data_IF_680115101195
#
_entry.id   IF_680115101195
#
_cell.length_a   1.000
_cell.length_b   1.000
_cell.length_c   1.000
_cell.angle_alpha   90.00
_cell.angle_beta   90.00
_cell.angle_gamma   90.00
#
_symmetry.space_group_name_H-M   'P 1'
#
loop_
_entity.id
_entity.type
_entity.pdbx_description
1 polymer ?
#
# COMPACT_ATOMS: atom_id res chain seq x y z
N UNK A 1 68.70 -43.30 48.84
CA UNK A 1 67.30 -43.00 49.45
C UNK A 1 66.54 -42.15 48.86
N UNK A 2 67.28 -41.36 47.35
CA UNK A 2 66.33 -40.31 46.96
C UNK A 2 66.00 -40.87 45.83
N UNK A 3 66.46 -41.67 45.09
CA UNK A 3 65.83 -42.15 43.55
C UNK A 3 64.78 -42.72 44.16
N UNK A 4 64.55 -43.92 44.83
CA UNK A 4 63.39 -44.90 45.21
C UNK A 4 61.90 -43.82 45.16
N UNK A 5 61.59 -42.86 45.94
CA UNK A 5 60.57 -41.48 45.74
C UNK A 5 60.16 -41.51 44.59
N UNK A 6 60.62 -40.84 43.48
CA UNK A 6 60.57 -40.40 42.52
C UNK A 6 60.04 -41.47 41.31
N UNK A 7 60.51 -42.28 41.57
CA UNK A 7 59.71 -43.59 40.79
C UNK A 7 58.09 -43.97 40.73
N UNK A 8 58.21 -43.55 42.35
CA UNK A 8 56.99 -44.15 43.00
C UNK A 8 55.75 -42.83 42.53
N UNK A 9 56.24 -41.74 42.52
CA UNK A 9 55.50 -40.48 42.36
C UNK A 9 55.05 -40.55 40.99
N UNK A 10 55.84 -40.35 40.03
CA UNK A 10 55.56 -41.34 38.51
C UNK A 10 54.75 -41.73 38.47
N UNK A 11 54.97 -43.15 38.58
CA UNK A 11 54.18 -44.11 38.56
C UNK A 11 52.91 -44.15 38.92
N UNK A 12 52.35 -43.23 40.31
CA UNK A 12 50.77 -42.80 40.79
C UNK A 12 50.79 -41.61 39.84
N UNK A 13 51.38 -41.08 39.25
CA UNK A 13 50.70 -39.60 38.39
C UNK A 13 50.59 -40.30 36.94
N UNK A 14 50.69 -40.97 36.52
CA UNK A 14 50.88 -41.88 35.22
C UNK A 14 49.30 -42.38 35.44
N UNK A 15 49.10 -43.46 36.60
CA UNK A 15 47.68 -44.55 37.06
C UNK A 15 46.81 -43.24 37.11
N UNK A 16 46.84 -42.23 37.61
CA UNK A 16 45.73 -41.38 37.86
C UNK A 16 45.51 -40.40 36.38
N UNK A 17 46.13 -40.16 35.85
CA UNK A 17 46.00 -39.47 34.19
C UNK A 17 45.56 -40.56 33.74
N UNK A 18 45.71 -42.10 33.49
CA UNK A 18 44.71 -42.87 32.96
C UNK A 18 43.49 -43.16 33.27
N UNK A 19 43.31 -42.73 34.48
CA UNK A 19 41.73 -42.98 34.87
C UNK A 19 40.50 -42.59 35.17
N UNK A 20 41.65 -41.09 34.15
CA UNK A 20 40.52 -39.59 33.64
C UNK A 20 40.60 -39.91 32.40
N UNK A 21 40.99 -40.93 31.60
CA UNK A 21 40.43 -41.12 30.21
C UNK A 21 38.99 -41.68 29.90
N UNK A 22 38.98 -42.83 31.23
CA UNK A 22 37.49 -43.75 30.73
C UNK A 22 35.87 -42.82 31.54
N UNK A 23 36.04 -41.46 31.43
CA UNK A 23 34.99 -40.73 32.06
C UNK A 23 33.77 -41.48 30.55
N UNK A 24 32.96 -42.14 31.29
CA UNK A 24 31.82 -42.14 30.68
C UNK A 24 31.34 -41.46 29.85
N UNK A 25 31.15 -41.39 28.73
CA UNK A 25 30.34 -40.19 27.70
C UNK A 25 28.95 -40.66 28.34
N UNK A 26 27.89 -39.76 29.00
CA UNK A 26 26.67 -40.22 28.82
C UNK A 26 26.14 -40.49 27.70
N UNK A 27 25.86 -41.76 27.41
CA UNK A 27 25.16 -41.91 26.10
C UNK A 27 23.65 -40.85 26.37
N UNK A 28 23.73 -39.67 25.49
CA UNK A 28 22.42 -38.58 25.52
C UNK A 28 21.73 -39.65 24.96
N UNK A 29 20.51 -40.22 25.74
CA UNK A 29 19.55 -40.40 25.33
C UNK A 29 18.28 -39.58 24.38
N UNK A 30 18.98 -38.89 23.54
CA UNK A 30 18.61 -38.52 22.26
C UNK A 30 17.32 -39.25 22.03
N UNK A 31 16.18 -39.29 22.42
CA UNK A 31 15.10 -39.47 21.22
C UNK A 31 14.66 -38.58 20.20
N UNK A 32 15.54 -39.56 19.31
CA UNK A 32 14.87 -38.93 17.96
C UNK A 32 13.75 -39.15 17.56
N UNK A 33 12.92 -37.74 17.76
CA UNK A 33 11.50 -37.71 17.62
C UNK A 33 11.02 -37.41 16.37
N UNK A 34 11.27 -39.10 15.31
CA UNK A 34 10.71 -39.23 13.53
C UNK A 34 9.59 -38.37 13.26
N UNK A 35 9.39 -37.29 13.34
CA UNK A 35 8.23 -36.81 12.16
C UNK A 35 7.47 -37.76 10.90
N UNK A 36 6.19 -37.83 11.30
CA UNK A 36 5.71 -38.05 10.07
C UNK A 36 5.90 -37.50 8.87
N UNK A 37 5.68 -37.95 7.48
CA UNK A 37 6.33 -37.05 5.88
C UNK A 37 4.78 -36.13 5.83
N UNK A 38 4.61 -35.12 6.01
CA UNK A 38 3.08 -34.01 5.45
C UNK A 38 3.05 -35.09 4.20
N UNK A 39 1.55 -34.80 4.37
CA UNK A 39 0.48 -35.53 2.74
C UNK A 39 -0.61 -34.34 2.37
N UNK A 40 -0.32 -33.93 1.07
CA UNK A 40 -1.19 -33.10 0.69
C UNK A 40 -2.70 -34.09 0.03
N UNK A 41 -3.46 -33.94 0.32
CA UNK A 41 -4.82 -34.66 -0.23
C UNK A 41 -5.27 -33.53 -1.33
N UNK A 42 -5.82 -32.69 -0.71
CA UNK A 42 -6.20 -31.64 -1.42
C UNK A 42 -5.75 -29.85 -1.72
N UNK A 43 -5.76 -29.74 -2.68
CA UNK A 43 -5.52 -27.75 -2.86
C UNK A 43 -6.56 -27.08 -3.60
N UNK A 44 -7.41 -26.00 -2.65
CA UNK A 44 -8.71 -25.27 -3.30
C UNK A 44 -8.43 -23.99 -2.74
N UNK A 45 -8.66 -23.08 -3.96
CA UNK A 45 -9.14 -23.44 -5.30
C UNK A 45 -7.68 -23.93 -5.84
N UNK A 46 -7.66 -24.39 -6.91
CA UNK A 46 -6.54 -24.66 -7.94
C UNK A 46 -5.68 -23.74 -8.83
N UNK A 47 -6.64 -22.48 -9.09
CA UNK A 47 -5.97 -21.12 -8.98
C UNK A 47 -6.71 -20.22 -8.99
N UNK A 48 -5.47 -19.08 -8.73
CA UNK A 48 -5.86 -17.67 -8.04
C UNK A 48 -4.86 -16.74 -8.56
N UNK A 49 -5.59 -15.53 -8.26
CA UNK A 49 -4.46 -14.41 -8.25
C UNK A 49 -3.38 -14.27 -7.24
N UNK A 50 -2.01 -13.79 -7.27
CA UNK A 50 -1.51 -13.05 -6.37
C UNK A 50 -1.78 -12.43 -4.99
N UNK A 51 -2.17 -12.84 -4.01
CA UNK A 51 -2.82 -12.52 -3.14
C UNK A 51 -4.38 -13.28 -2.23
N UNK A 52 -4.77 -14.15 -3.34
CA UNK A 52 -5.75 -14.60 -3.03
C UNK A 52 -5.54 -16.17 -1.68
N UNK A 53 -6.82 -16.44 -1.24
CA UNK A 53 -6.34 -16.93 -0.19
C UNK A 53 -6.54 -18.95 -0.69
N UNK A 54 -5.95 -19.70 -0.35
CA UNK A 54 -5.70 -20.80 -0.71
C UNK A 54 -5.97 -21.74 0.41
N UNK A 55 -6.70 -23.05 0.05
CA UNK A 55 -6.83 -23.17 1.58
C UNK A 55 -5.99 -25.18 0.99
N UNK A 56 -5.11 -25.47 1.95
CA UNK A 56 -4.43 -26.71 1.63
C UNK A 56 -4.84 -28.02 2.71
N UNK A 57 -5.65 -29.04 2.17
CA UNK A 57 -6.01 -30.11 3.28
C UNK A 57 -5.12 -31.23 3.24
N UNK A 58 -5.01 -31.65 4.15
CA UNK A 58 -3.65 -33.18 3.82
C UNK A 58 -3.88 -33.83 5.70
N UNK A 59 -2.57 -34.19 5.96
CA UNK A 59 -2.27 -35.22 7.03
C UNK A 59 -0.64 -34.60 7.41
N UNK A 60 -0.52 -35.00 9.14
CA UNK A 60 0.93 -34.18 9.26
C UNK A 60 1.60 -32.78 8.90
N UNK A 61 0.53 -32.04 9.32
CA UNK A 61 1.07 -30.67 9.29
C UNK A 61 1.83 -29.82 10.24
N UNK A 62 1.03 -30.64 11.30
CA UNK A 62 1.43 -29.91 12.56
C UNK A 62 0.26 -29.09 12.90
N UNK A 63 1.05 -28.13 14.65
CA UNK A 63 0.04 -27.28 15.11
C UNK A 63 1.05 -26.44 14.95
N UNK A 64 1.86 -26.31 14.62
CA UNK A 64 3.37 -24.85 14.56
C UNK A 64 3.56 -24.34 13.21
N UNK A 65 2.69 -22.79 13.14
CA UNK A 65 2.94 -22.37 12.02
C UNK A 65 4.93 -22.34 11.69
N UNK A 66 5.53 -21.74 12.45
CA UNK A 66 7.39 -22.03 12.55
C UNK A 66 7.87 -23.08 11.63
N UNK A 67 6.88 -23.86 12.23
CA UNK A 67 7.82 -25.46 11.65
C UNK A 67 7.38 -25.80 9.99
N UNK A 68 6.54 -24.97 9.80
CA UNK A 68 5.60 -24.95 8.21
C UNK A 68 6.32 -23.64 7.16
N UNK A 69 6.39 -24.52 5.60
CA UNK A 69 7.02 -23.58 4.91
C UNK A 69 5.91 -23.79 3.95
N UNK A 70 5.52 -22.85 3.14
CA UNK A 70 4.70 -23.35 1.80
C UNK A 70 5.17 -22.44 0.91
N UNK A 71 4.86 -23.03 -0.59
CA UNK A 71 5.70 -23.01 -1.84
C UNK A 71 4.69 -22.88 -2.76
N UNK A 72 4.54 -21.99 -3.71
CA UNK A 72 3.79 -22.00 -5.26
C UNK A 72 4.58 -22.11 -6.42
N UNK A 73 4.52 -23.30 -7.32
CA UNK A 73 5.55 -23.26 -8.29
C UNK A 73 7.28 -22.95 -7.29
N UNK A 74 7.82 -23.15 -6.58
CA UNK A 74 9.11 -22.85 -5.80
C UNK A 74 8.99 -21.60 -5.07
N UNK A 75 8.10 -20.77 -4.85
CA UNK A 75 7.95 -19.08 -4.86
C UNK A 75 7.38 -19.40 -2.88
N UNK A 76 8.59 -19.16 -2.41
CA UNK A 76 7.94 -19.08 -1.00
C UNK A 76 6.84 -18.29 -0.62
N UNK A 77 5.90 -18.68 0.57
CA UNK A 77 4.68 -17.79 1.21
C UNK A 77 5.06 -17.65 2.17
N UNK A 78 5.09 -15.67 2.33
CA UNK A 78 5.41 -14.77 3.29
C UNK A 78 4.43 -15.41 4.46
N UNK A 79 3.09 -15.34 4.22
CA UNK A 79 1.80 -15.40 5.18
C UNK A 79 1.46 -16.82 5.17
N UNK A 80 1.37 -17.68 6.67
CA UNK A 80 0.30 -18.48 6.82
C UNK A 80 -0.31 -17.87 7.89
N UNK A 81 -1.91 -18.07 7.02
CA UNK A 81 -2.81 -17.55 8.47
C UNK A 81 -3.06 -18.50 9.58
N UNK A 82 -3.21 -19.61 8.61
CA UNK A 82 -3.58 -20.89 9.98
C UNK A 82 -2.84 -21.78 9.60
N UNK A 83 -2.38 -22.64 10.51
CA UNK A 83 -1.85 -24.11 10.37
C UNK A 83 -2.47 -25.05 11.36
N UNK A 84 -3.09 -25.97 11.04
CA UNK A 84 -3.40 -27.22 11.78
C UNK A 84 -2.74 -28.72 11.04
N UNK A 85 -2.87 -29.40 11.60
CA UNK A 85 -2.46 -31.17 11.52
C UNK A 85 -3.20 -31.61 10.44
N UNK A 86 -4.35 -30.80 9.86
CA UNK A 86 -4.63 -31.42 8.55
C UNK A 86 -5.12 -30.51 7.46
N UNK A 87 -4.77 -28.90 8.11
CA UNK A 87 -4.92 -27.95 7.30
C UNK A 87 -4.42 -26.82 7.03
N UNK A 88 -4.04 -25.98 6.19
CA UNK A 88 -2.83 -25.15 6.06
C UNK A 88 -3.79 -23.68 5.34
N UNK A 89 -3.95 -22.61 5.55
CA UNK A 89 -4.41 -21.42 5.40
C UNK A 89 -3.76 -20.76 5.12
N UNK A 90 -3.38 -20.55 3.27
CA UNK A 90 -1.93 -19.58 3.01
C UNK A 90 -2.63 -18.12 2.19
N UNK A 91 -1.55 -17.49 1.96
CA UNK A 91 -1.54 -16.70 0.52
C UNK A 91 -0.90 -17.01 -0.40
N UNK A 92 -1.67 -16.83 -1.78
CA UNK A 92 -0.73 -16.85 -2.94
C UNK A 92 0.24 -15.70 -3.08
N UNK A 93 1.44 -16.33 -3.23
CA UNK A 93 2.82 -15.14 -2.80
C UNK A 93 2.80 -14.32 -3.84
N UNK A 94 3.24 -13.19 -3.65
CA UNK A 94 4.02 -12.23 -4.87
C UNK A 94 5.20 -12.86 -5.54
N UNK A 95 4.92 -12.77 -7.20
CA UNK A 95 5.48 -13.48 -7.82
C UNK A 95 5.29 -14.93 -8.14
N UNK A 96 4.57 -15.61 -7.42
CA UNK A 96 3.80 -16.76 -7.80
C UNK A 96 3.95 -17.84 -9.29
N UNK A 97 4.89 -18.66 -9.43
CA UNK A 97 4.29 -19.53 -10.49
C UNK A 97 3.45 -20.86 -10.36
N UNK A 98 3.01 -20.74 -11.77
CA UNK A 98 2.27 -21.85 -12.09
C UNK A 98 3.20 -23.56 -11.74
N UNK A 99 2.58 -24.41 -11.38
CA UNK A 99 2.86 -25.44 -10.70
C UNK A 99 2.85 -25.92 -9.77
N UNK A 100 3.22 -26.92 -8.75
CA UNK A 100 2.46 -27.73 -7.72
C UNK A 100 2.98 -26.63 -6.14
N UNK A 101 1.90 -27.18 -5.78
CA UNK A 101 2.24 -26.44 -4.08
C UNK A 101 2.97 -27.34 -3.12
N UNK A 102 4.05 -26.88 -2.60
CA UNK A 102 4.78 -27.43 -2.06
C UNK A 102 4.28 -27.48 -0.32
N UNK A 103 4.53 -27.95 0.45
CA UNK A 103 4.41 -28.09 2.06
C UNK A 103 5.21 -28.71 2.64
N UNK A 104 6.70 -27.81 3.04
CA UNK A 104 7.62 -28.67 3.78
C UNK A 104 7.03 -28.52 5.58
N UNK A 105 7.59 -29.57 6.32
CA UNK A 105 7.20 -29.56 7.86
C UNK A 105 8.55 -30.30 8.48
N UNK A 106 9.05 -29.26 9.05
CA UNK A 106 10.83 -28.95 9.47
C UNK A 106 11.37 -29.66 8.54
N UNK A 107 12.10 -30.76 8.30
CA UNK A 107 12.83 -31.28 7.15
C UNK A 107 12.34 -32.26 5.84
N UNK A 108 11.07 -32.79 6.40
CA UNK A 108 10.21 -33.04 5.15
C UNK A 108 9.23 -32.52 4.51
N UNK A 109 9.55 -32.99 2.86
CA UNK A 109 8.23 -32.21 2.26
C UNK A 109 7.73 -32.94 1.45
N UNK A 110 6.41 -32.40 0.66
CA UNK A 110 5.79 -33.34 -0.40
C UNK A 110 5.03 -32.02 -1.49
N UNK A 111 4.64 -32.66 -2.61
CA UNK A 111 3.97 -31.37 -3.20
C UNK A 111 2.66 -31.78 -3.20
N UNK A 112 1.87 -30.91 -4.02
CA UNK A 112 0.15 -31.49 -4.38
C UNK A 112 0.22 -32.22 -5.76
N UNK A 113 -0.65 -33.46 -5.76
CA UNK A 113 -0.94 -34.01 -6.68
C UNK A 113 -1.20 -33.34 -8.64
N UNK A 114 -2.03 -32.17 -7.51
CA UNK A 114 -2.13 -31.29 -9.29
C UNK A 114 -1.20 -29.71 -9.07
N UNK A 115 -1.14 -29.29 -10.54
CA UNK A 115 -0.76 -28.02 -10.27
C UNK A 115 -1.37 -26.73 -10.16
N UNK A 116 -0.86 -25.79 -9.42
CA UNK A 116 -2.04 -24.41 -9.10
C UNK A 116 -1.28 -23.53 -10.36
N UNK A 117 -2.24 -23.25 -10.74
CA UNK A 117 -2.43 -21.73 -11.96
C UNK A 117 -2.55 -20.60 -11.46
N UNK A 118 -1.26 -19.65 -11.20
CA UNK A 118 -1.77 -18.52 -11.17
C UNK A 118 -2.54 -17.67 -12.58
N UNK A 119 -3.27 -17.09 -11.94
CA UNK A 119 -3.86 -16.31 -12.32
C UNK A 119 -3.20 -14.78 -12.95
N UNK A 120 -2.84 -14.08 -13.98
CA UNK A 120 -2.32 -13.01 -14.56
C UNK A 120 -2.96 -11.97 -13.38
N UNK A 121 -2.40 -10.76 -12.86
CA UNK A 121 -3.59 -10.10 -12.03
C UNK A 121 -4.14 -8.75 -13.07
N UNK A 122 -5.36 -8.72 -13.36
CA UNK A 122 -5.78 -7.93 -14.46
C UNK A 122 -4.98 -5.84 -14.00
N UNK A 123 -4.78 -5.27 -14.51
CA UNK A 123 -4.27 -3.65 -14.55
C UNK A 123 -4.67 -3.15 -15.18
N UNK A 124 -5.19 -1.62 -15.24
CA UNK A 124 -5.62 -0.56 -16.23
C UNK A 124 -4.43 0.26 -16.49
N UNK A 125 -3.83 0.55 -17.42
CA UNK A 125 -2.76 1.46 -18.03
C UNK A 125 -3.43 3.02 -18.66
N UNK A 126 -4.89 3.08 -19.26
CA UNK A 126 -5.04 3.99 -19.50
C UNK A 126 -6.63 3.44 -20.00
N UNK A 127 -7.38 4.99 -19.54
CA UNK A 127 -8.86 5.03 -19.96
C UNK A 127 -8.99 6.68 -20.81
N UNK A 128 -10.03 6.51 -21.73
CA UNK A 128 -10.11 7.60 -23.08
C UNK A 128 -11.15 7.48 -23.13
N UNK A 129 -11.83 8.75 -23.41
CA UNK A 129 -13.59 9.37 -23.55
C UNK A 129 -13.32 9.62 -25.18
N UNK A 130 -14.68 9.40 -25.69
CA UNK A 130 -14.54 9.93 -27.25
C UNK A 130 -14.96 11.21 -27.02
N UNK A 131 -15.42 11.73 -25.73
CA UNK A 131 -15.82 13.45 -25.76
C UNK A 131 -14.94 14.62 -26.12
N UNK A 132 -14.84 14.87 -27.29
CA UNK A 132 -14.01 16.35 -27.69
C UNK A 132 -13.69 17.36 -26.89
N UNK A 133 -14.22 17.34 -25.37
CA UNK A 133 -14.10 17.84 -24.64
C UNK A 133 -12.24 17.85 -24.13
N UNK A 134 -12.52 16.13 -24.23
CA UNK A 134 -11.09 15.42 -23.48
C UNK A 134 -11.28 14.33 -23.23
N UNK A 135 -9.83 13.13 -22.79
CA UNK A 135 -10.19 12.06 -22.55
C UNK A 135 -10.66 11.70 -21.19
N UNK A 136 -10.98 12.72 -20.31
CA UNK A 136 -11.64 12.48 -19.06
C UNK A 136 -13.12 13.16 -19.04
N UNK A 137 -13.46 13.66 -19.88
CA UNK A 137 -15.00 14.73 -20.09
C UNK A 137 -15.96 13.49 -20.35
N UNK A 138 -16.83 13.12 -20.39
CA UNK A 138 -18.35 12.23 -20.53
C UNK A 138 -19.31 12.45 -20.09
N UNK A 139 -20.34 12.72 -21.23
CA UNK A 139 -21.46 12.51 -21.35
C UNK A 139 -21.82 11.29 -21.94
N UNK A 140 -23.48 11.80 -21.22
CA UNK A 140 -24.51 9.87 -21.64
C UNK A 140 -24.34 9.65 -23.17
N UNK A 141 -23.39 8.38 -23.80
CA UNK A 141 -23.31 7.68 -25.10
C UNK A 141 -22.40 8.16 -25.39
N UNK A 142 -21.41 8.66 -24.94
CA UNK A 142 -19.71 8.66 -24.95
C UNK A 142 -19.39 7.42 -24.95
N UNK A 143 -18.52 7.02 -25.80
CA UNK A 143 -17.40 5.91 -25.49
C UNK A 143 -16.34 5.79 -24.51
N UNK A 144 -15.95 5.03 -23.21
CA UNK A 144 -14.70 5.07 -22.30
C UNK A 144 -13.96 3.35 -23.33
N UNK A 145 -12.80 4.18 -23.43
CA UNK A 145 -12.18 2.90 -24.13
C UNK A 145 -11.16 2.93 -22.73
N UNK A 146 -11.20 1.48 -21.93
CA UNK A 146 -10.36 1.19 -21.19
C UNK A 146 -9.66 -0.03 -21.85
N UNK A 147 -8.11 0.73 -21.61
CA UNK A 147 -6.78 -0.42 -22.10
C UNK A 147 -6.04 -0.54 -21.08
N UNK A 148 -5.43 -2.18 -20.91
CA UNK A 148 -4.94 -2.73 -20.05
C UNK A 148 -4.14 -3.94 -19.73
N UNK A 149 -3.96 -4.65 -19.48
CA UNK A 149 -3.40 -6.36 -19.72
C UNK A 149 -4.35 -7.43 -18.72
N UNK A 150 -4.37 -8.79 -19.10
CA UNK A 150 -4.94 -9.85 -18.84
C UNK A 150 -6.03 -9.05 -17.43
N UNK A 151 -6.69 -8.33 -19.01
CA UNK A 151 -8.64 -8.64 -18.06
C UNK A 151 -9.33 -10.17 -18.46
N UNK A 152 -8.64 -10.80 -19.16
CA UNK A 152 -8.78 -12.59 -19.72
C UNK A 152 -9.42 -12.90 -20.93
N UNK A 153 -9.63 -13.69 -21.39
CA UNK A 153 -9.97 -14.22 -23.00
C UNK A 153 -11.34 -14.31 -22.60
N UNK A 154 -12.34 -15.05 -21.73
CA UNK A 154 -13.44 -14.70 -21.44
C UNK A 154 -14.31 -14.12 -21.18
N UNK A 155 -14.83 -13.24 -21.72
CA UNK A 155 -15.33 -11.45 -21.53
C UNK A 155 -16.89 -11.80 -21.21
N UNK A 156 -17.38 -13.30 -20.86
CA UNK A 156 -18.45 -12.96 -20.88
C UNK A 156 -19.50 -12.46 -19.76
N UNK A 157 -18.52 -13.03 -18.67
CA UNK A 157 -19.33 -11.97 -17.58
C UNK A 157 -18.51 -10.74 -17.05
N UNK A 158 -17.89 -10.03 -17.65
CA UNK A 158 -17.46 -9.00 -17.84
C UNK A 158 -18.87 -8.14 -17.41
N UNK A 159 -18.50 -6.96 -16.53
CA UNK A 159 -19.26 -5.96 -16.03
C UNK A 159 -18.43 -4.22 -15.85
N UNK A 160 -19.24 -3.49 -16.17
CA UNK A 160 -18.61 -2.19 -16.24
C UNK A 160 -19.57 -1.61 -15.63
N UNK A 161 -19.37 -0.50 -14.60
CA UNK A 161 -19.84 0.47 -13.68
C UNK A 161 -19.22 2.10 -13.95
N UNK A 162 -20.35 2.93 -13.87
CA UNK A 162 -20.32 4.51 -13.90
C UNK A 162 -20.61 4.51 -11.70
N UNK A 163 -19.78 5.23 -11.25
CA UNK A 163 -20.13 4.88 -9.66
C UNK A 163 -21.08 3.32 -9.65
N UNK A 164 -22.30 3.49 -9.20
CA UNK A 164 -22.77 1.98 -9.49
C UNK A 164 -24.12 1.89 -10.22
N UNK A 165 -23.61 2.76 -11.31
CA UNK A 165 -25.00 2.53 -12.87
C UNK A 165 -24.37 1.59 -13.59
N UNK A 166 -24.45 0.85 -13.76
CA UNK A 166 -24.34 -0.21 -14.91
C UNK A 166 -24.19 0.63 -16.07
N UNK A 167 -22.56 -0.25 -16.83
CA UNK A 167 -22.50 0.53 -18.26
C UNK A 167 -22.29 -0.85 -19.29
N UNK A 168 -22.74 -0.55 -20.54
CA UNK A 168 -22.86 -0.94 -21.42
C UNK A 168 -21.43 -1.64 -21.91
N UNK A 169 -20.95 -2.36 -21.85
CA UNK A 169 -20.13 -2.63 -22.74
C UNK A 169 -20.08 -3.27 -24.60
N UNK A 170 -19.79 -2.30 -25.08
CA UNK A 170 -19.60 -2.26 -26.29
C UNK A 170 -19.01 -3.54 -27.27
N UNK A 171 -17.53 -3.97 -26.51
CA UNK A 171 -16.74 -4.82 -26.75
C UNK A 171 -15.81 -5.02 -26.33
N UNK A 172 -15.06 -6.33 -25.42
CA UNK A 172 -14.12 -6.29 -24.55
C UNK A 172 -13.23 -7.11 -25.33
N UNK A 173 -11.75 -7.58 -24.88
CA UNK A 173 -10.46 -8.52 -25.21
C UNK A 173 -10.31 -8.47 -24.03
N UNK A 174 -8.87 -9.13 -24.16
CA UNK A 174 -8.16 -9.65 -23.16
C UNK A 174 -7.40 -8.10 -22.68
N UNK A 175 -7.31 -6.79 -23.59
CA UNK A 175 -6.04 -5.63 -23.28
C UNK A 175 -7.36 -4.31 -23.50
N UNK A 176 -8.40 -4.32 -23.85
CA UNK A 176 -9.46 -3.56 -24.16
C UNK A 176 -10.74 -3.84 -24.29
N UNK A 177 -11.34 -2.78 -23.30
CA UNK A 177 -13.02 -2.98 -22.84
C UNK A 177 -13.24 -1.18 -23.53
N UNK A 178 -14.12 -1.45 -24.27
CA UNK A 178 -15.12 -0.29 -24.47
C UNK A 178 -16.23 -0.41 -23.99
N UNK A 179 -16.62 0.72 -23.08
CA UNK A 179 -17.74 1.02 -22.38
C UNK A 179 -18.77 1.97 -22.80
N UNK A 180 -20.60 1.81 -22.95
CA UNK A 180 -21.09 3.20 -23.31
C UNK A 180 -21.24 4.18 -22.07
N UNK A 181 -20.84 5.60 -21.56
CA UNK A 181 -21.28 5.88 -20.39
C UNK A 181 -22.42 5.76 -20.35
N UNK A 182 -23.15 5.86 -19.25
CA UNK A 182 -24.46 5.52 -18.58
C UNK A 182 -25.64 6.84 -18.69
N UNK A 183 -26.53 6.93 -19.31
CA UNK A 183 -27.43 7.88 -19.15
C UNK A 183 -27.67 8.27 -17.90
N UNK A 184 -27.72 9.81 -17.43
CA UNK A 184 -28.61 10.38 -15.90
C UNK A 184 -27.08 10.49 -15.22
N UNK A 185 -25.57 10.62 -15.76
CA UNK A 185 -24.75 10.64 -14.96
C UNK A 185 -24.32 11.47 -15.61
N UNK A 186 -23.67 12.48 -14.69
CA UNK A 186 -23.29 13.65 -15.11
C UNK A 186 -21.00 13.85 -14.45
N UNK A 187 -21.29 12.68 -13.27
CA UNK A 187 -19.81 12.25 -13.34
C UNK A 187 -19.55 11.16 -12.41
N UNK A 188 -18.37 10.25 -12.46
CA UNK A 188 -18.10 9.00 -12.21
C UNK A 188 -17.05 8.26 -12.24
N UNK A 189 -17.07 7.71 -11.30
CA UNK A 189 -15.57 6.63 -11.03
C UNK A 189 -16.10 5.42 -12.19
N UNK A 190 -14.93 5.19 -13.48
CA UNK A 190 -15.45 3.71 -14.02
C UNK A 190 -14.85 2.80 -13.32
N UNK A 191 -15.79 1.56 -13.52
CA UNK A 191 -15.31 0.30 -12.56
C UNK A 191 -15.28 -0.92 -13.31
N UNK A 192 -14.55 -1.64 -13.26
CA UNK A 192 -14.62 -3.02 -14.31
C UNK A 192 -14.82 -4.52 -13.23
N UNK A 193 -15.42 -4.97 -12.89
CA UNK A 193 -15.23 -6.69 -12.82
C UNK A 193 -15.28 -7.54 -13.44
N UNK A 194 -14.21 -8.03 -13.59
CA UNK A 194 -13.68 -8.97 -14.70
C UNK A 194 -13.69 -10.66 -13.88
N UNK A 195 -14.87 -11.18 -14.18
CA UNK A 195 -15.18 -12.87 -13.46
C UNK A 195 -15.14 -12.88 -12.14
N UNK A 196 -15.49 -11.48 -11.48
CA UNK A 196 -15.48 -11.39 -9.86
C UNK A 196 -14.08 -10.16 -9.65
N UNK A 197 -12.99 -10.26 -10.09
CA UNK A 197 -11.94 -9.21 -9.96
C UNK A 197 -12.29 -8.02 -10.29
N UNK A 198 -12.37 -6.91 -9.24
CA UNK A 198 -12.86 -5.51 -9.14
C UNK A 198 -11.18 -4.89 -9.74
N UNK A 199 -11.37 -3.80 -10.43
CA UNK A 199 -10.50 -2.56 -10.98
C UNK A 199 -11.27 -1.25 -10.92
N UNK A 200 -10.71 -0.33 -10.39
CA UNK A 200 -10.90 0.69 -9.98
C UNK A 200 -10.38 1.73 -11.29
N UNK A 201 -10.81 2.13 -11.64
CA UNK A 201 -10.73 3.36 -13.00
C UNK A 201 -10.36 4.70 -12.78
N UNK A 202 -10.57 5.75 -13.58
CA UNK A 202 -10.50 6.69 -13.59
C UNK A 202 -12.08 7.80 -13.42
N UNK A 203 -12.04 8.59 -12.80
CA UNK A 203 -13.19 9.50 -12.62
C UNK A 203 -13.27 10.12 -14.21
N UNK A 204 -14.62 10.40 -14.43
CA UNK A 204 -15.19 10.92 -15.56
C UNK A 204 -15.98 12.37 -15.41
N UNK A 205 -16.44 13.29 -15.84
CA UNK A 205 -17.12 14.49 -15.52
C UNK A 205 -18.09 15.11 -16.67
N UNK A 206 -18.86 15.78 -16.53
CA UNK A 206 -19.53 16.57 -17.69
C UNK A 206 -18.14 17.66 -18.03
N UNK A 207 -18.11 18.42 -18.96
CA UNK A 207 -16.71 19.11 -19.10
C UNK A 207 -17.78 20.41 -18.58
N UNK A 208 -19.20 20.76 -18.14
CA UNK A 208 -19.92 21.86 -17.64
C UNK A 208 -19.84 21.42 -15.78
N UNK A 209 -19.56 20.30 -15.62
CA UNK A 209 -19.24 20.70 -13.40
C UNK A 209 -18.02 21.53 -13.04
N UNK A 210 -18.92 22.19 -12.42
CA UNK A 210 -18.34 23.24 -11.27
C UNK A 210 -18.49 22.90 -10.03
N UNK A 211 -18.18 23.71 -8.98
CA UNK A 211 -18.16 23.78 -7.64
C UNK A 211 -17.17 22.10 -6.80
N UNK A 212 -17.71 21.42 -6.21
CA UNK A 212 -17.12 20.35 -5.07
C UNK A 212 -17.21 18.90 -6.15
N UNK A 213 -15.67 18.84 -6.26
CA UNK A 213 -15.20 17.50 -7.13
C UNK A 213 -14.15 16.28 -6.67
N UNK A 214 -14.39 16.70 -4.99
CA UNK A 214 -13.44 16.20 -4.06
C UNK A 214 -14.05 14.26 -4.11
N UNK A 215 -14.70 13.97 -4.31
CA UNK A 215 -14.77 12.89 -3.96
C UNK A 215 -14.80 11.81 -5.00
N UNK A 216 -14.55 12.81 -6.49
CA UNK A 216 -13.78 11.81 -7.36
C UNK A 216 -12.47 11.80 -7.93
N UNK A 217 -11.86 12.90 -7.15
CA UNK A 217 -10.18 12.55 -7.52
C UNK A 217 -9.46 12.13 -5.83
N UNK A 218 -9.97 12.18 -4.86
CA UNK A 218 -9.23 12.16 -3.41
C UNK A 218 -10.38 10.94 -2.58
N UNK A 219 -9.92 10.23 -2.08
CA UNK A 219 -10.61 9.18 -1.03
C UNK A 219 -9.81 9.27 0.68
N UNK A 220 -11.03 9.42 1.21
CA UNK A 220 -10.62 9.87 3.02
C UNK A 220 -9.70 11.01 3.00
N UNK A 221 -10.84 12.00 2.68
CA UNK A 221 -10.23 13.61 2.43
C UNK A 221 -10.87 14.12 3.42
N UNK A 222 -11.61 13.63 4.34
CA UNK A 222 -12.45 14.35 5.32
C UNK A 222 -13.28 13.24 6.32
N UNK A 223 -13.08 14.07 8.08
CA UNK A 223 -13.68 13.12 8.77
C UNK A 223 -15.36 12.75 8.31
N UNK A 224 -15.45 11.03 8.75
CA UNK A 224 -14.30 10.57 9.90
C UNK A 224 -13.55 9.95 8.99
N UNK A 225 -12.13 9.84 9.28
CA UNK A 225 -11.25 9.07 8.33
C UNK A 225 -10.90 7.73 8.50
N UNK A 226 -11.01 6.74 8.00
CA UNK A 226 -10.40 5.48 7.60
C UNK A 226 -9.26 5.20 7.96
N UNK A 227 -8.80 4.51 8.76
CA UNK A 227 -7.46 3.02 8.97
C UNK A 227 -7.81 2.48 8.16
N UNK A 228 -6.22 2.11 7.78
CA UNK A 228 -5.72 1.10 6.60
C UNK A 228 -5.39 -0.09 8.17
N UNK A 229 -4.77 0.06 8.91
CA UNK A 229 -3.98 -0.71 10.05
C UNK A 229 -5.52 -1.33 10.79
N UNK A 230 -5.24 -2.69 11.48
CA UNK A 230 -6.37 -3.20 12.53
C UNK A 230 -6.24 -2.72 13.76
N UNK A 231 -5.13 -1.59 13.82
CA UNK A 231 -5.24 -1.42 15.30
C UNK A 231 -6.30 -0.56 15.93
N UNK A 232 -6.54 -0.43 17.36
CA UNK A 232 -7.73 0.57 18.41
C UNK A 232 -7.37 1.47 18.80
N UNK A 233 -5.43 1.69 18.83
CA UNK A 233 -4.85 2.99 19.38
C UNK A 233 -5.41 4.29 18.81
N UNK A 234 -4.63 4.93 19.60
CA UNK A 234 -4.66 6.33 19.53
C UNK A 234 -4.27 6.75 17.88
N UNK A 235 -3.48 6.05 17.61
CA UNK A 235 -2.36 6.67 16.39
C UNK A 235 -2.80 5.49 15.12
N UNK A 236 -3.07 5.51 13.74
CA UNK A 236 -2.89 4.92 13.14
C UNK A 236 -2.43 5.42 11.74
N UNK A 237 -2.76 4.47 10.93
CA UNK A 237 -2.56 4.87 9.25
C UNK A 237 -3.64 5.31 8.39
N UNK A 238 -3.63 6.36 7.84
CA UNK A 238 -5.18 7.32 6.98
C UNK A 238 -5.12 6.02 5.58
N UNK A 239 -6.23 4.96 5.43
CA UNK A 239 -6.43 4.44 4.10
C UNK A 239 -6.27 5.29 2.92
N UNK A 240 -5.99 4.64 1.76
CA UNK A 240 -6.12 5.25 0.10
C UNK A 240 -4.34 6.12 0.34
N UNK A 241 -3.85 6.47 1.15
CA UNK A 241 -2.49 7.40 1.48
C UNK A 241 -1.67 6.83 1.38
N UNK A 242 -0.43 7.02 -0.30
CA UNK A 242 0.75 6.47 -0.39
C UNK A 242 1.05 7.25 0.76
N UNK A 243 2.58 6.69 1.10
CA UNK A 243 3.53 7.37 2.80
C UNK A 243 5.06 7.24 1.79
N UNK A 244 5.81 7.82 1.97
CA UNK A 244 6.93 7.74 1.49
C UNK A 244 7.41 7.32 3.56
N UNK A 245 8.75 7.00 3.17
CA UNK A 245 9.87 6.89 4.76
C UNK A 245 10.17 7.52 5.48
N UNK A 246 9.37 7.46 6.79
CA UNK A 246 9.61 8.62 7.76
C UNK A 246 8.21 9.56 7.52
N UNK A 247 7.62 9.35 7.15
CA UNK A 247 6.12 9.92 7.25
C UNK A 247 6.21 9.31 8.93
N UNK A 248 5.41 8.30 9.15
CA UNK A 248 5.23 7.20 10.09
C UNK A 248 3.64 7.87 10.31
N UNK A 249 3.06 7.14 11.46
CA UNK A 249 1.68 7.13 12.19
C UNK A 249 1.24 9.08 11.87
N UNK A 250 0.02 8.61 10.92
CA UNK A 250 -0.49 9.91 10.28
C UNK A 250 -1.76 10.11 10.68
N UNK A 251 -2.79 9.28 11.59
CA UNK A 251 -3.66 9.36 11.71
C UNK A 251 -3.93 9.59 13.41
N UNK A 252 -4.78 10.41 14.01
CA UNK A 252 -4.47 10.73 15.35
C UNK A 252 -6.38 10.39 15.60
N UNK A 253 -6.68 9.80 16.70
CA UNK A 253 -7.95 9.35 17.22
C UNK A 253 -7.74 9.97 18.98
N UNK A 254 -7.81 10.88 19.12
CA UNK A 254 -7.94 12.04 20.49
C UNK A 254 -9.23 10.89 21.01
N UNK A 255 -9.17 11.07 22.88
CA UNK A 255 -9.29 10.14 23.59
C UNK A 255 -11.16 10.22 23.45
N UNK A 256 -11.77 11.11 22.93
CA UNK A 256 -13.15 11.68 22.67
C UNK A 256 -13.55 12.17 21.62
N UNK A 257 -12.63 11.72 20.41
CA UNK A 257 -12.69 11.67 18.86
C UNK A 257 -12.66 10.66 18.12
N UNK A 258 -13.79 9.97 17.74
CA UNK A 258 -13.66 8.84 17.53
C UNK A 258 -13.61 9.24 15.49
N UNK A 259 -13.35 10.68 14.96
CA UNK A 259 -13.66 10.48 13.64
C UNK A 259 -12.40 10.80 12.90
N UNK A 260 -11.38 11.06 14.11
CA UNK A 260 -9.87 11.11 14.07
C UNK A 260 -9.26 12.46 12.84
N UNK A 261 -7.77 12.57 13.08
CA UNK A 261 -7.58 13.89 12.41
C UNK A 261 -6.21 13.39 11.47
N UNK A 262 -6.02 13.55 10.16
CA UNK A 262 -4.70 13.31 9.57
C UNK A 262 -4.06 14.31 10.36
N UNK A 263 -2.87 13.94 11.52
CA UNK A 263 -1.97 14.42 11.79
C UNK A 263 -0.70 14.56 11.49
N UNK A 264 0.06 15.67 10.81
CA UNK A 264 1.47 15.33 10.90
C UNK A 264 2.06 15.64 12.30
N UNK A 265 2.68 15.25 13.27
CA UNK A 265 3.67 15.78 14.20
C UNK A 265 4.84 15.42 14.16
N UNK A 266 5.85 15.68 15.11
CA UNK A 266 7.13 15.73 15.47
C UNK A 266 7.47 15.83 16.96
N UNK A 267 8.18 15.14 17.28
CA UNK A 267 8.18 15.35 19.00
C UNK A 267 7.17 14.37 19.98
N UNK A 268 7.04 14.35 20.79
CA UNK A 268 6.41 13.77 21.94
C UNK A 268 6.14 12.21 21.19
N UNK A 269 7.42 11.44 21.07
CA UNK A 269 7.90 9.82 20.17
C UNK A 269 7.51 9.79 18.97
N UNK A 270 7.34 11.03 18.36
CA UNK A 270 7.11 11.17 16.43
C UNK A 270 8.43 11.38 15.98
N UNK A 271 9.20 11.13 15.38
CA UNK A 271 10.47 11.19 14.69
C UNK A 271 10.50 12.40 13.74
N UNK A 272 11.26 12.88 13.54
CA UNK A 272 11.41 14.84 12.60
C UNK A 272 10.85 13.69 11.10
N UNK A 273 10.10 14.37 10.58
CA UNK A 273 9.79 14.75 9.16
C UNK A 273 10.50 15.10 8.44
N UNK A 274 11.22 14.56 7.55
CA UNK A 274 12.43 14.85 6.81
C UNK A 274 11.78 14.54 5.25
N UNK A 275 11.88 15.73 4.18
CA UNK A 275 10.84 14.83 3.30
C UNK A 275 9.92 13.85 3.32
N UNK A 276 9.15 14.21 4.20
CA UNK A 276 7.93 12.86 4.18
C UNK A 276 6.87 13.43 3.70
N UNK A 277 6.26 12.51 2.74
CA UNK A 277 5.36 12.65 1.77
C UNK A 277 4.31 12.24 2.09
N UNK A 278 2.89 12.59 2.16
CA UNK A 278 1.64 11.33 2.62
C UNK A 278 0.74 12.23 1.26
N UNK A 279 0.19 11.56 0.14
CA UNK A 279 -0.27 11.57 -1.07
C UNK A 279 -1.03 10.55 -1.99
N UNK A 280 -1.80 11.29 -2.80
CA UNK A 280 -2.85 10.25 -3.74
C UNK A 280 -2.56 10.41 -5.00
N UNK A 281 -2.57 9.07 -5.61
CA UNK A 281 -2.49 9.69 -7.50
C UNK A 281 -3.56 10.15 -8.17
N UNK A 282 -4.32 10.70 -9.01
CA UNK A 282 -5.62 10.76 -9.40
C UNK A 282 -5.15 11.83 -10.95
N UNK A 283 -5.94 11.02 -11.85
CA UNK A 283 -5.88 12.55 -12.78
C UNK A 283 -7.00 13.02 -12.90
N UNK A 284 -6.39 14.67 -13.38
CA UNK A 284 -7.32 15.09 -13.39
C UNK A 284 -7.78 15.93 -14.82
N UNK A 285 -8.83 15.97 -14.80
CA UNK A 285 -9.25 16.82 -16.75
C UNK A 285 -8.98 18.43 -16.80
N UNK A 286 -8.56 18.67 -17.82
CA UNK A 286 -8.19 20.44 -18.10
C UNK A 286 -9.65 21.27 -16.98
N UNK A 287 -8.96 22.29 -16.62
CA UNK A 287 -9.87 23.69 -15.93
C UNK A 287 -9.36 24.23 -15.30
N UNK A 288 -9.56 24.72 -14.08
CA UNK A 288 -9.56 25.72 -13.02
C UNK A 288 -9.79 24.97 -11.78
N UNK A 289 -8.90 24.89 -10.47
CA UNK A 289 -9.02 23.89 -9.59
C UNK A 289 -8.68 25.36 -8.56
N UNK A 290 -9.60 24.66 -7.11
CA UNK A 290 -9.21 25.54 -5.79
C UNK A 290 -8.94 24.33 -4.81
N UNK A 291 -7.88 24.41 -4.31
CA UNK A 291 -7.50 23.26 -3.20
C UNK A 291 -8.11 24.36 -1.88
N UNK A 292 -8.82 23.62 -0.87
CA UNK A 292 -8.71 24.24 0.50
C UNK A 292 -8.64 22.97 1.28
N UNK A 293 -7.81 22.93 2.37
CA UNK A 293 -7.22 22.55 3.67
C UNK A 293 -8.07 23.08 5.07
N UNK A 294 -8.35 22.58 5.50
CA UNK A 294 -9.22 22.68 6.66
C UNK A 294 -8.22 22.47 8.16
N UNK A 295 -7.97 22.92 8.89
CA UNK A 295 -7.09 22.52 9.95
C UNK A 295 -7.75 23.24 11.21
N UNK A 296 -7.85 22.31 11.75
CA UNK A 296 -8.19 22.27 13.05
C UNK A 296 -7.58 22.64 14.56
N UNK A 297 -6.50 22.07 14.59
CA UNK A 297 -5.41 22.65 15.32
C UNK A 297 -4.02 22.33 14.62
N UNK A 298 -3.09 23.46 15.07
CA UNK A 298 -1.61 23.58 14.35
C UNK A 298 -1.03 24.18 15.44
N UNK A 299 0.11 23.42 15.94
CA UNK A 299 1.67 23.95 16.62
C UNK A 299 2.80 24.16 16.36
N UNK A 300 2.85 25.02 15.50
CA UNK A 300 4.14 25.46 14.89
C UNK A 300 5.41 26.59 15.30
N UNK A 301 6.64 25.77 16.09
CA UNK A 301 7.39 27.03 16.04
C UNK A 301 8.26 27.65 14.83
N UNK A 302 8.06 29.17 14.72
CA UNK A 302 8.23 29.38 13.17
C UNK A 302 10.06 29.60 13.12
N UNK A 303 10.65 29.68 11.92
CA UNK A 303 11.68 29.22 11.65
C UNK A 303 12.28 28.10 10.71
N UNK A 304 11.64 26.80 10.78
CA UNK A 304 11.29 25.89 10.15
C UNK A 304 9.96 25.69 9.04
N UNK A 305 10.56 24.76 8.27
CA UNK A 305 9.48 24.35 6.55
C UNK A 305 8.49 24.46 6.69
N UNK A 306 8.23 23.38 7.71
CA UNK A 306 6.67 23.22 8.05
C UNK A 306 5.56 22.07 7.38
N UNK A 307 4.51 22.63 6.78
CA UNK A 307 4.09 21.27 6.18
C UNK A 307 3.23 22.14 5.06
N UNK A 308 3.40 21.65 4.01
CA UNK A 308 2.35 22.14 2.90
C UNK A 308 1.25 21.16 2.18
N UNK A 309 0.59 21.79 1.71
CA UNK A 309 -0.56 20.70 0.79
C UNK A 309 -0.02 21.21 -0.61
N UNK A 310 0.35 19.65 -1.46
CA UNK A 310 1.09 19.78 -2.75
C UNK A 310 0.27 19.31 -3.81
N UNK A 311 -0.03 19.94 -5.07
CA UNK A 311 -0.36 19.40 -5.91
C UNK A 311 0.83 19.48 -6.85
N UNK A 312 1.46 18.05 -7.53
CA UNK A 312 2.14 17.98 -8.76
C UNK A 312 2.11 16.60 -10.18
N UNK A 313 2.49 17.18 -10.73
CA UNK A 313 2.52 16.24 -12.08
C UNK A 313 3.80 15.43 -12.43
N UNK A 314 3.16 14.49 -12.01
CA UNK A 314 4.52 13.38 -11.56
C UNK A 314 4.54 13.30 -9.72
N UNK A 315 5.68 12.94 -9.39
CA UNK A 315 6.27 12.57 -7.86
C UNK A 315 6.06 13.81 -7.45
N UNK A 316 5.88 13.73 -6.15
CA UNK A 316 5.61 14.62 -5.20
C UNK A 316 6.95 14.98 -4.96
N UNK A 317 7.76 16.10 -5.17
CA UNK A 317 9.14 16.44 -5.02
C UNK A 317 9.96 16.20 -3.81
N UNK A 318 10.62 15.29 -3.59
CA UNK A 318 11.31 15.61 -2.32
C UNK A 318 12.19 16.62 -2.27
N UNK A 319 12.16 16.98 -0.62
CA UNK A 319 13.08 18.00 -0.18
C UNK A 319 13.88 18.32 -0.06
N UNK A 320 14.46 17.43 -1.21
CA UNK A 320 16.58 17.12 -1.03
C UNK A 320 16.90 18.32 -1.18
N UNK A 321 18.50 18.55 -0.51
CA UNK A 321 19.24 19.64 -0.93
C UNK A 321 19.90 19.46 -2.14
N UNK A 322 20.38 18.36 -2.43
CA UNK A 322 21.34 17.80 -3.37
C UNK A 322 20.47 17.38 -4.85
N UNK A 323 19.18 17.49 -4.59
CA UNK A 323 18.34 16.89 -5.92
C UNK A 323 16.96 17.87 -6.43
N UNK A 324 16.81 19.06 -6.07
CA UNK A 324 16.10 20.24 -6.55
C UNK A 324 14.61 19.93 -5.98
N UNK A 325 14.79 19.66 -4.88
CA UNK A 325 13.36 19.83 -3.92
C UNK A 325 12.63 21.03 -4.16
N UNK A 326 11.29 21.09 -3.15
CA UNK A 326 10.08 22.29 -3.28
C UNK A 326 11.04 23.46 -2.97
N UNK A 327 11.75 24.06 -3.98
CA UNK A 327 12.17 25.73 -3.57
C UNK A 327 11.40 26.46 -2.77
N UNK A 328 10.11 26.31 -2.80
CA UNK A 328 9.10 27.19 -2.47
C UNK A 328 9.05 27.12 -0.62
N UNK A 329 9.92 25.52 -0.20
CA UNK A 329 10.13 25.74 0.95
C UNK A 329 11.13 25.60 1.72
N UNK A 330 12.00 25.89 0.64
CA UNK A 330 13.55 25.89 1.27
C UNK A 330 13.53 27.77 2.38
N UNK A 331 12.92 28.09 1.60
CA UNK A 331 12.95 29.97 2.32
C UNK A 331 12.13 30.65 2.62
N UNK A 332 10.92 30.01 1.77
CA UNK A 332 9.50 30.96 1.39
C UNK A 332 9.95 31.69 -0.05
N UNK A 333 10.71 31.17 -0.60
CA UNK A 333 11.43 31.75 -1.85
C UNK A 333 10.86 30.60 -3.15
N UNK A 334 10.25 30.99 -4.25
CA UNK A 334 9.94 31.24 -5.46
C UNK A 334 10.80 30.02 -5.95
N UNK A 335 10.49 28.66 -6.46
CA UNK A 335 11.20 27.68 -7.48
C UNK A 335 11.20 28.56 -8.65
N UNK A 336 12.73 28.49 -9.42
CA UNK A 336 13.34 28.35 -10.30
C UNK A 336 12.37 27.86 -11.45
N UNK A 337 11.90 28.25 -12.82
CA UNK A 337 11.25 28.11 -13.83
C UNK A 337 11.37 25.95 -14.01
N UNK A 338 12.32 25.97 -13.49
CA UNK A 338 12.62 24.45 -14.03
C UNK A 338 12.09 23.20 -12.94
N UNK A 339 12.32 24.11 -12.02
CA UNK A 339 11.68 23.52 -10.27
C UNK A 339 10.10 23.39 -10.57
N UNK A 340 9.87 24.66 -11.14
CA UNK A 340 8.30 24.52 -11.41
C UNK A 340 7.30 23.30 -12.11
N UNK A 341 7.99 22.97 -12.90
CA UNK A 341 7.67 22.28 -14.75
C UNK A 341 6.99 21.15 -13.94
N UNK A 342 7.26 20.36 -12.67
CA UNK A 342 5.99 19.13 -12.08
C UNK A 342 5.27 20.16 -10.96
N UNK A 343 5.45 20.98 -10.51
CA UNK A 343 4.46 21.72 -9.51
C UNK A 343 3.77 22.62 -10.03
N UNK A 344 2.31 21.91 -10.00
CA UNK A 344 1.09 22.41 -10.16
C UNK A 344 0.89 23.36 -9.24
N UNK A 345 0.98 23.19 -7.86
CA UNK A 345 0.37 24.19 -6.63
C UNK A 345 0.84 23.41 -5.55
N UNK A 346 1.01 24.77 -4.81
CA UNK A 346 0.96 24.28 -3.26
C UNK A 346 0.68 25.49 -2.28
N UNK A 347 0.11 24.97 -0.87
CA UNK A 347 0.24 26.47 0.27
C UNK A 347 0.71 25.49 1.56
N UNK A 348 1.14 26.53 2.23
CA UNK A 348 1.45 25.81 3.62
C UNK A 348 0.11 25.88 4.47
N UNK A 349 0.41 24.44 4.93
CA UNK A 349 -0.91 24.24 5.90
C UNK A 349 -0.53 24.70 7.52
N UNK A 350 1.07 24.34 8.13
CA UNK A 350 1.29 24.94 9.09
C UNK A 350 1.28 26.90 8.77
N UNK A 351 0.63 27.55 9.38
CA UNK A 351 1.10 29.29 9.88
C UNK A 351 0.64 29.16 11.11
N UNK A 352 1.07 30.51 11.24
CA UNK A 352 0.46 31.21 13.12
C UNK A 352 -0.54 31.72 13.26
N UNK A 353 -1.62 31.12 12.41
CA UNK A 353 -2.88 31.81 12.53
C UNK A 353 -2.90 30.88 14.08
N UNK A 354 -4.31 31.47 14.50
CA UNK A 354 -4.93 30.65 15.31
C UNK A 354 -5.96 29.83 15.16
N UNK A 355 -5.54 28.21 15.29
CA UNK A 355 -6.90 27.33 14.83
C UNK A 355 -8.00 27.71 15.59
N UNK A 356 -9.42 27.09 14.77
CA UNK A 356 -8.95 25.89 13.53
C UNK A 356 -9.18 27.69 12.16
N UNK A 357 -8.58 27.24 10.95
CA UNK A 357 -8.29 27.85 10.11
C UNK A 357 -8.35 26.96 8.50
N UNK A 358 -8.62 27.51 7.76
CA UNK A 358 -8.57 27.27 6.57
C UNK A 358 -7.28 27.74 5.57
N UNK A 359 -6.82 27.01 4.94
CA UNK A 359 -5.28 27.53 3.77
C UNK A 359 -6.37 26.90 2.27
N UNK A 360 -6.13 28.26 1.11
CA UNK A 360 -6.34 27.95 -0.08
C UNK A 360 -5.23 27.96 -1.41
N UNK A 361 -5.86 27.46 -2.59
CA UNK A 361 -4.83 27.92 -3.58
C UNK A 361 -5.58 27.57 -4.65
N UNK A 362 -5.04 28.44 -6.06
CA UNK A 362 -5.89 28.12 -7.02
C UNK A 362 -4.70 28.03 -8.09
N UNK A 363 -4.92 26.67 -9.04
CA UNK A 363 -4.53 26.31 -10.25
C UNK A 363 -4.78 26.14 -11.38
N UNK A 364 -4.40 25.76 -12.70
CA UNK A 364 -4.95 25.50 -13.99
C UNK A 364 -4.57 24.28 -14.46
N UNK A 365 -5.13 23.42 -15.46
CA UNK A 365 -4.36 22.76 -16.06
C UNK A 365 -5.13 22.92 -17.39
N UNK A 366 -4.33 22.86 -18.41
CA UNK A 366 -5.02 23.21 -19.88
C UNK A 366 -5.02 21.70 -20.24
N UNK A 367 -4.60 20.84 -20.13
CA UNK A 367 -5.03 19.70 -20.76
C UNK A 367 -5.45 18.77 -19.21
N UNK A 368 -5.68 17.34 -19.58
CA UNK A 368 -5.58 16.50 -18.56
C UNK A 368 -4.31 16.13 -18.07
N UNK A 369 -4.12 15.64 -16.29
CA UNK A 369 -3.13 15.40 -16.40
C UNK A 369 -2.97 14.42 -15.00
N UNK A 370 -2.10 13.13 -14.92
CA UNK A 370 -2.04 12.79 -13.66
C UNK A 370 -1.05 13.55 -12.69
N UNK A 371 -2.06 13.69 -11.41
CA UNK A 371 -1.23 14.34 -10.70
C UNK A 371 -1.39 13.87 -8.96
N UNK A 372 -0.08 13.88 -8.23
CA UNK A 372 0.30 13.39 -7.19
C UNK A 372 -0.70 14.70 -6.13
N UNK A 373 -1.46 14.18 -5.59
CA UNK A 373 -1.96 15.75 -4.38
C UNK A 373 -1.42 15.28 -2.64
N UNK A 374 -1.19 15.67 -1.84
CA UNK A 374 -0.93 15.46 -0.45
C UNK A 374 -0.10 16.33 -0.01
N UNK A 375 0.29 16.04 1.51
CA UNK A 375 1.05 16.49 2.35
C UNK A 375 2.69 16.48 2.04
N UNK A 376 3.57 17.50 1.78
CA UNK A 376 4.69 17.26 2.38
C UNK A 376 5.05 18.18 3.57
N UNK A 377 6.09 17.16 4.41
CA UNK A 377 6.37 17.76 5.19
C UNK A 377 8.00 17.68 5.47
N UNK A 378 8.36 18.76 6.10
CA UNK A 378 10.06 19.14 6.71
C UNK A 378 10.03 19.71 8.00
N UNK A 379 9.45 19.05 9.40
CA UNK A 379 9.37 19.31 10.40
C UNK A 379 10.28 18.67 11.34
N UNK A 380 10.77 19.62 12.59
CA UNK A 380 11.60 19.21 13.64
C UNK A 380 10.83 19.98 14.76
N UNK A 381 11.77 19.38 15.87
CA UNK A 381 11.25 20.00 17.23
C UNK A 381 9.66 19.43 17.64
N UNK A 382 9.01 19.68 18.71
CA UNK A 382 7.83 19.15 19.18
C UNK A 382 6.85 20.95 18.33
N UNK A 383 6.19 19.86 17.11
CA UNK A 383 5.34 20.93 16.30
C UNK A 383 4.17 19.53 15.66
N UNK A 384 3.26 20.09 15.48
CA UNK A 384 2.08 19.13 14.69
C UNK A 384 0.93 20.31 13.80
N UNK A 385 0.18 19.85 13.09
CA UNK A 385 -0.80 20.19 12.55
C UNK A 385 -2.37 18.97 12.36
N UNK A 386 -2.82 19.37 12.47
CA UNK A 386 -4.11 18.26 12.35
C UNK A 386 -5.12 19.31 11.56
N UNK A 387 -5.51 18.42 10.11
CA UNK A 387 -6.28 18.34 9.22
C UNK A 387 -7.36 17.59 9.78
N UNK A 388 -8.64 18.70 9.18
CA UNK A 388 -9.86 17.35 9.57
C UNK A 388 -10.80 17.42 7.86
N UNK A 389 -10.50 18.11 7.09
CA UNK A 389 -11.39 18.33 5.45
C UNK A 389 -10.02 18.66 4.55
N UNK A 390 -9.76 18.08 3.53
CA UNK A 390 -9.26 18.47 1.97
C UNK A 390 -10.73 18.52 1.16
N UNK A 391 -10.65 19.91 0.46
CA UNK A 391 -11.72 20.12 -0.52
C UNK A 391 -11.16 20.49 -2.02
N UNK A 392 -11.61 20.03 -2.91
CA UNK A 392 -11.61 20.30 -4.43
C UNK A 392 -12.64 20.80 -5.04
N UNK A 393 -12.58 22.09 -5.44
CA UNK A 393 -13.30 23.11 -6.37
C UNK A 393 -13.05 22.74 -7.78
N UNK A 394 -13.77 22.69 -8.59
CA UNK A 394 -13.43 23.06 -10.04
C UNK A 394 -14.16 24.11 -10.64
N UNK A 395 -13.58 25.42 -11.40
CA UNK A 395 -14.07 26.13 -11.81
C UNK A 395 -14.10 25.89 -13.67
N UNK A 396 -14.78 26.05 -14.54
CA UNK A 396 -14.90 26.46 -15.29
C UNK A 396 -14.20 27.55 -16.14
N UNK A 397 -13.07 27.95 -16.96
CA UNK A 397 -12.88 29.34 -17.14
C UNK A 397 -14.04 29.80 -18.16
N UNK A 398 -14.10 31.12 -18.34
CA UNK A 398 -15.26 31.79 -19.40
C UNK A 398 -14.25 32.27 -19.57
#
# INVERSE_FOLDING_TARGET
MRNLFNNSIKGLLLGALTLLVFGCEPEANIKEYVYPAPVITEVSPLEGYEGDQVIILGEDFGDRVEAVSVNFGGIPVENIYSCRNNMIVVQVPEGAQNGKVGVKVWTKETNSESDFKVIPTPSIISMTSSNPAGNLFATAGDMITVRGTNFGEDTSNFKAYVNETEAQIISASDTEIVIKFPEGIQSGIVNLDLNGYKLEGSAFIDSTIEGNVTSLFLKNYKQPFLRSDLGDGEWGTAMYWNMSSGFGSNLNFPMADTDGYITIQTGNGQGKKENACMYQSTSLPSGSYKITVSVSECSFTSGRFGCAFVVAAGEIPNFDKEQNGLYGFKQWTYATPEEKENLVGFKHVTTNYEAPYEVSFEFTLEDTRTVNMGFMAMMNNTSYVKISEIKIERSINQ
#
